data_IF_016871156991
#
_entry.id   IF_016871156991
#
_cell.length_a   1.000
_cell.length_b   1.000
_cell.length_c   1.000
_cell.angle_alpha   90.00
_cell.angle_beta   90.00
_cell.angle_gamma   90.00
#
_symmetry.space_group_name_H-M   'P 1'
#
loop_
_entity.id
_entity.type
_entity.pdbx_description
1 polymer ?
#
# COMPACT_ATOMS: atom_id res chain seq x y z
N UNK A 1 -1.56 -17.66 -11.65
CA UNK A 1 -1.99 -16.19 -12.49
C UNK A 1 -1.68 -15.69 -11.26
N UNK A 2 -0.83 -14.71 -11.85
CA UNK A 2 -0.26 -13.44 -10.85
C UNK A 2 -0.42 -12.47 -11.68
N UNK A 3 -0.12 -11.11 -10.88
CA UNK A 3 -0.23 -9.63 -11.04
C UNK A 3 0.66 -8.80 -10.75
N UNK A 4 1.62 -8.13 -11.59
CA UNK A 4 2.67 -7.39 -11.17
C UNK A 4 2.44 -6.20 -10.94
N UNK A 5 3.29 -5.86 -10.11
CA UNK A 5 2.51 -4.14 -9.37
C UNK A 5 4.07 -3.71 -9.91
N UNK A 6 4.06 -2.23 -10.65
CA UNK A 6 5.29 -1.75 -10.78
C UNK A 6 5.18 -0.20 -10.60
N UNK A 7 6.36 0.31 -10.36
CA UNK A 7 6.80 1.37 -10.24
C UNK A 7 7.84 1.94 -10.88
N UNK A 8 7.28 2.52 -12.14
CA UNK A 8 8.40 3.29 -13.09
C UNK A 8 9.33 2.25 -13.87
N UNK A 9 9.02 1.24 -14.17
CA UNK A 9 9.43 0.08 -14.61
C UNK A 9 10.23 -1.02 -14.40
N UNK A 10 9.99 -0.21 -12.43
CA UNK A 10 10.33 -1.74 -11.77
C UNK A 10 9.31 -2.52 -10.91
N UNK A 11 9.23 -3.60 -10.79
CA UNK A 11 8.35 -5.03 -10.55
C UNK A 11 8.53 -4.48 -8.47
N UNK A 12 7.35 -4.14 -7.83
CA UNK A 12 7.74 -4.29 -6.51
C UNK A 12 7.04 -5.44 -5.78
N UNK A 13 5.96 -6.05 -6.95
CA UNK A 13 5.07 -6.92 -5.98
C UNK A 13 4.65 -7.75 -7.44
N UNK A 14 4.47 -9.28 -7.11
CA UNK A 14 3.41 -10.18 -7.97
C UNK A 14 3.34 -10.83 -7.23
N UNK A 15 1.89 -10.45 -6.40
CA UNK A 15 0.77 -11.39 -5.89
C UNK A 15 -0.33 -12.27 -6.93
N UNK A 16 -1.11 -13.27 -6.68
CA UNK A 16 -2.09 -13.94 -7.05
C UNK A 16 -3.09 -12.93 -7.59
N UNK A 17 -3.99 -13.13 -8.78
CA UNK A 17 -4.50 -12.18 -9.13
C UNK A 17 -5.79 -11.69 -8.00
N UNK A 18 -6.31 -12.19 -7.16
CA UNK A 18 -7.41 -12.39 -6.40
C UNK A 18 -6.90 -11.54 -4.67
N UNK A 19 -5.29 -11.83 -4.95
CA UNK A 19 -4.78 -10.92 -3.72
C UNK A 19 -4.24 -9.37 -4.19
N UNK A 20 -4.10 -9.39 -5.47
CA UNK A 20 -4.11 -7.73 -5.83
C UNK A 20 -5.58 -7.19 -6.74
N UNK A 21 -6.62 -7.83 -7.02
CA UNK A 21 -7.49 -7.08 -6.72
C UNK A 21 -8.59 -6.96 -5.65
N UNK A 22 -8.23 -7.54 -4.19
CA UNK A 22 -8.47 -6.95 -3.13
C UNK A 22 -7.90 -6.04 -2.72
N UNK A 23 -6.42 -5.92 -2.61
CA UNK A 23 -5.24 -4.63 -2.24
C UNK A 23 -6.29 -3.39 -3.06
N UNK A 24 -6.30 -3.66 -4.63
CA UNK A 24 -6.59 -2.49 -5.70
C UNK A 24 -8.08 -1.85 -4.82
N UNK A 25 -9.21 -2.82 -4.66
CA UNK A 25 -10.50 -2.43 -4.22
C UNK A 25 -10.38 -1.78 -2.82
N UNK A 26 -9.43 -2.48 -2.23
CA UNK A 26 -9.41 -1.84 -0.82
C UNK A 26 -8.75 0.14 -1.14
N UNK A 27 -7.54 -0.07 -1.60
CA UNK A 27 -6.90 1.41 -2.01
C UNK A 27 -7.68 2.17 -2.52
N UNK A 28 -8.62 1.76 -3.68
CA UNK A 28 -9.67 2.67 -4.30
C UNK A 28 -10.90 2.91 -3.29
N UNK A 29 -11.18 2.39 -2.60
CA UNK A 29 -12.40 2.26 -1.66
C UNK A 29 -11.57 3.74 -0.76
N UNK A 30 -11.04 3.43 -0.12
CA UNK A 30 -10.15 4.39 0.80
C UNK A 30 -9.63 5.88 0.46
N UNK A 31 -9.34 5.59 -1.07
CA UNK A 31 -8.90 7.33 -1.63
C UNK A 31 -10.32 7.67 -2.09
N UNK A 32 -11.28 6.78 -2.07
CA UNK A 32 -12.70 7.59 -2.73
C UNK A 32 -13.40 8.17 -1.29
N UNK A 33 -13.02 7.67 -0.70
CA UNK A 33 -13.38 8.13 1.34
C UNK A 33 -12.27 9.08 1.49
N UNK A 34 -11.35 9.48 1.03
CA UNK A 34 -10.30 10.56 1.63
C UNK A 34 -10.58 11.54 0.32
N UNK A 35 -11.23 11.52 -0.60
CA UNK A 35 -11.58 12.41 -1.91
C UNK A 35 -10.52 12.61 -2.66
N UNK A 36 -9.51 11.68 -2.77
CA UNK A 36 -8.50 11.43 -3.80
C UNK A 36 -8.28 10.23 -4.27
N UNK A 37 -7.21 10.28 -5.21
CA UNK A 37 -6.82 9.02 -6.03
C UNK A 37 -5.61 8.44 -4.88
N UNK A 38 -5.07 6.93 -4.94
CA UNK A 38 -4.23 6.37 -4.33
C UNK A 38 -3.26 5.80 -4.86
N UNK A 39 -3.03 6.30 -6.33
CA UNK A 39 -1.76 6.16 -7.06
C UNK A 39 -1.59 5.08 -7.71
N UNK A 40 -2.58 3.86 -7.54
CA UNK A 40 -2.51 2.86 -7.89
C UNK A 40 -3.57 2.08 -9.22
N UNK A 41 -3.35 2.24 -9.90
CA UNK A 41 -3.77 2.10 -11.49
C UNK A 41 -4.59 1.03 -11.34
N UNK A 42 -5.81 0.43 -12.20
CA UNK A 42 -6.19 -0.56 -12.66
C UNK A 42 -5.69 -1.67 -12.93
N UNK A 43 -6.03 -2.92 -13.07
CA UNK A 43 -5.32 -4.14 -13.11
C UNK A 43 -5.63 -4.30 -15.11
N UNK A 44 -4.49 -4.40 -15.68
CA UNK A 44 -4.85 -4.44 -17.08
C UNK A 44 -3.31 -5.12 -17.62
N UNK A 45 -4.10 -6.80 -18.60
CA UNK A 45 -3.37 -7.42 -18.61
C UNK A 45 -2.08 -8.19 -17.46
N UNK A 46 -3.18 -8.41 -16.65
CA UNK A 46 -1.82 -9.02 -15.00
C UNK A 46 -0.93 -7.85 -14.94
N UNK A 47 -0.96 -6.83 -15.12
CA UNK A 47 -0.12 -5.63 -14.44
C UNK A 47 -0.97 -4.81 -13.77
N UNK A 48 -0.05 -3.70 -12.99
CA UNK A 48 -0.65 -2.80 -12.04
C UNK A 48 0.38 -1.69 -12.02
N UNK A 49 0.25 -0.66 -12.54
CA UNK A 49 0.79 0.36 -12.60
C UNK A 49 0.79 1.64 -11.33
N UNK A 50 2.07 1.84 -10.53
CA UNK A 50 1.48 2.82 -9.21
C UNK A 50 2.53 3.48 -9.99
N UNK A 51 1.76 4.88 -9.62
CA UNK A 51 2.21 6.57 -9.74
C UNK A 51 3.01 6.87 -8.63
N UNK A 52 4.15 6.73 -8.31
CA UNK A 52 5.01 6.74 -6.48
C UNK A 52 4.78 8.05 -6.28
N UNK A 53 4.80 9.44 -6.70
CA UNK A 53 4.22 10.39 -6.10
C UNK A 53 2.79 10.48 -5.33
N UNK A 54 1.77 10.06 -6.12
CA UNK A 54 0.26 10.18 -6.03
C UNK A 54 0.54 8.78 -4.50
N UNK A 55 1.17 7.76 -5.00
CA UNK A 55 0.67 7.07 -4.09
C UNK A 55 1.67 7.17 -2.95
N UNK A 56 2.60 7.56 -2.61
CA UNK A 56 3.04 7.99 -1.52
C UNK A 56 2.73 8.81 -1.08
N UNK A 57 2.05 9.84 -1.45
CA UNK A 57 0.87 11.10 -0.85
C UNK A 57 -0.30 10.31 0.09
N UNK A 58 -0.97 9.09 -0.74
CA UNK A 58 -1.90 8.70 -0.31
C UNK A 58 -1.73 7.95 1.35
N UNK A 59 -0.56 7.04 0.53
CA UNK A 59 0.49 6.08 1.62
C UNK A 59 0.53 7.04 3.21
N UNK A 60 0.97 8.14 2.63
CA UNK A 60 1.22 9.31 4.05
C UNK A 60 -0.24 9.30 4.97
N UNK A 61 -0.66 10.29 3.93
CA UNK A 61 -2.42 10.21 4.09
C UNK A 61 -2.97 8.86 5.30
N UNK A 62 -3.36 7.74 4.64
CA UNK A 62 -3.60 6.95 4.92
C UNK A 62 -3.21 6.49 6.29
N UNK A 63 -1.85 6.30 6.71
CA UNK A 63 -0.90 5.87 8.01
C UNK A 63 -1.61 7.26 8.97
N UNK A 64 -1.54 8.31 8.50
CA UNK A 64 -1.85 9.74 9.30
C UNK A 64 -3.57 8.96 9.91
N UNK A 65 -4.40 8.90 8.98
CA UNK A 65 -5.59 8.25 9.71
C UNK A 65 -5.67 7.32 10.21
N UNK A 66 -4.93 6.49 10.28
CA UNK A 66 -4.84 5.05 10.84
C UNK A 66 -4.18 5.10 12.28
N UNK A 67 -3.58 6.19 12.67
CA UNK A 67 -2.67 6.05 13.68
C UNK A 67 -3.55 7.19 14.38
N UNK A 68 -4.58 8.33 13.89
CA UNK A 68 -5.32 9.26 14.34
C UNK A 68 -6.35 8.77 14.70
N UNK A 69 -6.99 7.83 14.45
CA UNK A 69 -8.13 6.79 14.22
C UNK A 69 -8.82 6.01 15.77
N UNK A 70 -9.55 6.47 16.75
CA UNK A 70 -9.96 5.93 17.84
C UNK A 70 -11.05 5.02 17.56
N UNK A 71 -11.57 4.35 16.43
CA UNK A 71 -12.49 3.51 15.90
C UNK A 71 -11.70 2.40 15.72
N UNK A 72 -11.99 1.39 16.14
CA UNK A 72 -11.42 0.15 16.73
C UNK A 72 -11.72 -0.54 15.11
N UNK A 73 -13.11 -0.79 15.02
CA UNK A 73 -13.51 -1.25 13.48
C UNK A 73 -12.88 -0.78 12.53
N UNK A 74 -12.74 0.44 11.88
CA UNK A 74 -12.13 1.31 11.07
C UNK A 74 -10.52 0.60 10.94
N UNK A 75 -9.90 0.79 12.33
CA UNK A 75 -8.60 0.81 12.03
C UNK A 75 -8.37 -0.94 11.48
N UNK A 76 -9.59 -1.56 12.00
CA UNK A 76 -9.23 -2.98 11.67
C UNK A 76 -9.37 -3.32 9.93
N UNK A 77 -10.10 -2.49 9.51
CA UNK A 77 -10.47 -2.53 8.13
C UNK A 77 -9.59 -2.04 7.39
N UNK A 78 -8.91 -0.98 7.64
CA UNK A 78 -7.84 -0.29 6.77
C UNK A 78 -6.41 -1.18 7.23
N UNK A 79 -6.33 -1.92 8.59
CA UNK A 79 -4.83 -2.22 9.04
C UNK A 79 -3.96 -3.16 7.78
N UNK A 80 -4.27 -3.59 6.58
CA UNK A 80 -4.16 -4.76 5.55
C UNK A 80 -3.95 -3.89 4.29
N UNK A 81 -4.39 -2.66 4.16
CA UNK A 81 -4.06 -1.72 3.35
C UNK A 81 -2.81 -1.14 3.83
N UNK A 82 -3.15 -0.25 5.15
CA UNK A 82 -1.83 0.58 5.61
C UNK A 82 -0.93 -0.38 5.45
N UNK A 83 -0.88 -1.29 5.82
CA UNK A 83 0.95 -2.16 6.17
C UNK A 83 1.66 -2.86 4.57
N UNK A 84 0.59 -3.46 3.63
CA UNK A 84 0.81 -3.29 2.32
C UNK A 84 1.56 -2.34 1.60
N UNK A 85 0.33 -1.11 1.68
CA UNK A 85 1.01 -0.06 1.29
C UNK A 85 2.24 0.51 1.97
N UNK A 86 2.60 0.29 2.98
CA UNK A 86 3.72 1.09 3.42
C UNK A 86 5.06 0.00 2.86
N UNK A 87 4.93 -1.19 2.67
CA UNK A 87 5.67 -2.24 2.32
C UNK A 87 5.63 -1.61 0.98
N UNK A 88 5.06 -1.33 0.09
CA UNK A 88 5.08 -1.49 -1.05
C UNK A 88 5.94 0.28 -1.68
N UNK A 89 5.47 1.14 -0.84
CA UNK A 89 6.18 2.64 -0.54
C UNK A 89 7.99 2.31 0.08
N UNK A 90 8.36 1.29 0.74
CA UNK A 90 9.56 0.61 0.98
C UNK A 90 10.04 0.01 0.26
N UNK A 91 9.83 -0.92 -0.54
CA UNK A 91 10.33 -1.03 -1.91
C UNK A 91 10.65 -0.07 -2.95
N UNK A 92 9.59 0.62 -3.29
CA UNK A 92 9.77 1.71 -4.53
C UNK A 92 10.65 2.88 -4.10
N UNK A 93 11.18 2.85 -2.67
CA UNK A 93 12.29 3.78 -2.53
C UNK A 93 11.48 5.21 -1.81
N UNK A 94 10.35 5.05 -1.74
CA UNK A 94 9.28 6.57 -1.38
C UNK A 94 9.15 6.47 0.01
N UNK A 95 9.88 5.71 0.91
CA UNK A 95 9.25 6.27 2.44
C UNK A 95 10.23 7.13 3.03
N UNK A 96 11.28 8.25 2.44
CA UNK A 96 12.07 8.93 3.04
C UNK A 96 11.02 10.13 3.46
N UNK A 97 11.42 10.88 4.26
CA UNK A 97 10.46 12.07 4.90
C UNK A 97 9.51 12.22 5.67
N UNK A 98 8.61 10.89 5.29
CA UNK A 98 7.18 10.69 5.72
C UNK A 98 7.04 10.33 7.46
N UNK A 99 6.29 11.38 8.20
CA UNK A 99 6.41 11.18 9.66
C UNK A 99 5.15 10.41 9.91
N UNK A 100 4.04 9.85 9.48
CA UNK A 100 3.28 8.73 9.72
C UNK A 100 3.65 7.65 9.20
N UNK A 101 4.35 7.73 8.39
CA UNK A 101 4.86 6.20 7.73
C UNK A 101 5.72 5.93 8.55
N UNK A 102 6.48 6.74 9.04
CA UNK A 102 7.72 6.20 9.72
C UNK A 102 6.60 5.88 11.57
N UNK A 103 6.08 6.60 11.43
CA UNK A 103 5.40 5.89 12.73
C UNK A 103 4.86 4.56 12.63
N UNK A 104 4.23 4.05 11.22
CA UNK A 104 3.50 2.98 11.40
C UNK A 104 5.24 2.23 10.79
N UNK A 105 5.93 2.42 10.50
CA UNK A 105 6.68 0.97 10.51
C UNK A 105 7.50 1.14 11.40
N UNK A 106 7.57 1.58 12.77
CA UNK A 106 7.74 1.72 14.03
C UNK A 106 6.71 0.88 14.83
N UNK A 107 5.47 1.33 14.63
CA UNK A 107 4.85 0.43 15.53
C UNK A 107 4.67 -1.05 14.89
N UNK A 108 4.83 -1.44 13.70
CA UNK A 108 4.30 -2.49 13.24
C UNK A 108 5.77 -3.16 12.36
N UNK A 109 7.03 -2.78 12.93
CA UNK A 109 7.77 -3.07 12.56
C UNK A 109 7.62 -4.98 12.20
N UNK A 110 7.42 -5.73 12.80
CA UNK A 110 8.41 -7.18 12.64
C UNK A 110 7.15 -8.10 11.87
N UNK A 111 6.08 -7.20 11.80
CA UNK A 111 5.07 -7.45 10.82
C UNK A 111 5.41 -7.45 9.69
N UNK A 112 6.07 -6.06 9.40
CA UNK A 112 6.33 -5.11 8.11
C UNK A 112 7.74 -6.22 7.47
N UNK A 113 8.71 -6.44 8.42
CA UNK A 113 9.79 -7.41 8.08
C UNK A 113 9.43 -8.58 7.63
N UNK A 114 8.19 -9.35 7.99
CA UNK A 114 7.49 -10.48 7.74
C UNK A 114 6.46 -10.80 6.56
N UNK A 115 6.03 -9.51 6.41
CA UNK A 115 5.59 -9.51 5.33
C UNK A 115 6.37 -9.33 3.58
N UNK A 116 7.43 -8.20 3.80
CA UNK A 116 8.51 -7.95 3.11
C UNK A 116 9.17 -9.69 2.43
N UNK A 117 9.62 -9.93 3.58
CA UNK A 117 9.86 -11.83 3.36
C UNK A 117 8.88 -12.73 2.96
N UNK A 118 7.70 -12.44 2.64
CA UNK A 118 6.52 -13.24 2.28
C UNK A 118 6.21 -12.67 0.87
N UNK A 119 6.34 -11.59 0.51
CA UNK A 119 5.80 -10.33 -0.75
C UNK A 119 6.58 -11.19 -1.93
N UNK A 120 6.43 -11.89 -2.78
CA UNK A 120 7.22 -12.53 -4.08
C UNK A 120 7.56 -11.02 -4.67
N UNK A 121 8.88 -10.85 -5.29
CA UNK A 121 9.32 -9.60 -5.74
C UNK A 121 9.28 -9.98 -8.00
N UNK A 122 9.19 -9.60 -8.62
CA UNK A 122 8.35 -9.69 -9.75
C UNK A 122 9.96 -10.48 -10.73
#
# INVERSE_FOLDING_TARGET
MSCYFNVSGTDVWNPSNSVAELYVGQVHGIAGLFGGESGVGDIVDDECAITLGEFAGFTEELCRRYLGSNNPALRSLEKGAVLISVALLERAGGHGGRESVSAVWEQHRDELLCLLGSMPEG
#
